data_IF_468639211395
#
_entry.id   IF_468639211395
#
_cell.length_a   1.000
_cell.length_b   1.000
_cell.length_c   1.000
_cell.angle_alpha   90.00
_cell.angle_beta   90.00
_cell.angle_gamma   90.00
#
_symmetry.space_group_name_H-M   'P 1'
#
loop_
_entity.id
_entity.type
_entity.pdbx_description
1 polymer ?
#
# COMPACT_ATOMS: atom_id res chain seq x y z
N UNK A 1 12.98 0.74 -20.15
CA UNK A 1 12.96 -0.09 -19.02
C UNK A 1 11.91 -0.99 -19.03
N UNK A 2 11.69 -1.94 -18.80
CA UNK A 2 10.80 -2.92 -19.04
C UNK A 2 9.64 -2.64 -17.44
N UNK A 3 8.56 -3.16 -17.83
CA UNK A 3 7.74 -2.05 -16.87
C UNK A 3 6.59 -3.26 -16.71
N UNK A 4 6.22 -3.72 -15.44
CA UNK A 4 5.01 -4.93 -14.96
C UNK A 4 3.96 -4.06 -15.08
N UNK A 5 2.94 -5.32 -15.38
CA UNK A 5 1.24 -5.33 -15.33
C UNK A 5 0.54 -5.58 -14.06
N UNK A 6 1.62 -6.40 -13.28
CA UNK A 6 1.56 -6.81 -11.98
C UNK A 6 2.15 -7.86 -11.14
N UNK A 7 2.39 -8.95 -10.19
CA UNK A 7 3.65 -9.53 -9.58
C UNK A 7 2.57 -10.58 -9.10
N UNK A 8 3.28 -11.54 -8.24
CA UNK A 8 2.76 -12.92 -7.92
C UNK A 8 3.55 -12.34 -6.46
N UNK A 9 2.56 -12.89 -5.15
CA UNK A 9 3.82 -13.06 -4.23
C UNK A 9 2.89 -13.94 -3.02
N UNK A 10 3.43 -14.72 -2.80
CA UNK A 10 2.07 -15.80 -1.78
C UNK A 10 1.55 -16.21 -2.37
N UNK A 11 1.16 -16.84 -3.62
CA UNK A 11 0.00 -17.55 -3.95
C UNK A 11 -1.10 -16.40 -4.59
N UNK A 12 -1.18 -14.86 -3.95
CA UNK A 12 -1.94 -13.99 -4.89
C UNK A 12 -1.36 -13.12 -5.67
N UNK A 13 -2.05 -12.75 -6.49
CA UNK A 13 -1.78 -12.02 -7.63
C UNK A 13 -1.85 -10.54 -7.25
N UNK A 14 -1.53 -9.36 -7.87
CA UNK A 14 -1.96 -8.31 -7.63
C UNK A 14 -1.23 -7.36 -8.66
N UNK A 15 -2.29 -6.32 -9.12
CA UNK A 15 -2.09 -5.49 -10.59
C UNK A 15 -1.47 -3.99 -10.01
N UNK A 16 -0.77 -3.38 -11.20
CA UNK A 16 -0.96 -2.00 -11.11
C UNK A 16 -2.54 -1.61 -11.70
N UNK A 17 -2.78 -0.41 -11.13
CA UNK A 17 -4.05 0.41 -11.37
C UNK A 17 -4.42 0.55 -12.48
N UNK A 18 -3.57 1.03 -13.68
CA UNK A 18 -3.37 1.19 -14.78
C UNK A 18 -4.80 -0.59 -15.32
N UNK A 19 -4.05 -1.48 -14.71
CA UNK A 19 -4.55 -2.90 -15.18
C UNK A 19 -6.02 -3.23 -14.80
N UNK A 20 -5.97 -2.81 -13.61
CA UNK A 20 -7.17 -2.65 -12.85
C UNK A 20 -8.05 -2.06 -13.45
N UNK A 21 -8.26 -1.03 -14.20
CA UNK A 21 -9.41 0.26 -14.77
C UNK A 21 -9.49 0.22 -15.86
N UNK A 22 -9.15 -1.44 -16.59
CA UNK A 22 -9.35 -1.93 -18.07
C UNK A 22 -9.77 -3.13 -17.74
N UNK A 23 -9.66 -3.69 -16.48
CA UNK A 23 -10.45 -5.37 -16.18
C UNK A 23 -11.71 -5.56 -14.88
N UNK A 24 -12.34 -6.32 -14.98
CA UNK A 24 -13.24 -6.13 -13.80
C UNK A 24 -13.05 -6.65 -12.44
N UNK A 25 -11.79 -7.26 -12.37
CA UNK A 25 -11.19 -7.48 -11.51
C UNK A 25 -10.25 -6.03 -10.77
N UNK A 26 -10.25 -6.31 -9.67
CA UNK A 26 -9.66 -4.88 -8.64
C UNK A 26 -8.58 -5.55 -7.31
N UNK A 27 -7.09 -6.09 -8.04
CA UNK A 27 -6.39 -6.60 -7.01
C UNK A 27 -5.08 -5.70 -7.21
N UNK A 28 -5.56 -4.14 -7.37
CA UNK A 28 -3.99 -2.98 -7.13
C UNK A 28 -4.07 -2.16 -5.80
N UNK A 29 -5.06 -2.32 -4.76
CA UNK A 29 -4.93 -2.41 -3.07
C UNK A 29 -4.35 -3.08 -2.74
N UNK A 30 -3.18 -2.37 -1.88
CA UNK A 30 -2.58 -3.00 -0.74
C UNK A 30 -2.65 -2.73 0.51
N UNK A 31 -2.29 -3.29 1.55
CA UNK A 31 -2.40 -2.76 2.85
C UNK A 31 -0.93 -3.11 3.55
N UNK A 32 -0.06 -1.85 4.49
CA UNK A 32 1.26 -2.26 5.16
C UNK A 32 1.05 -2.44 6.59
N UNK A 33 1.24 -2.55 7.01
CA UNK A 33 1.57 -3.07 8.63
C UNK A 33 2.77 -2.20 8.94
N UNK A 34 2.79 -1.06 9.28
CA UNK A 34 4.33 -0.56 10.06
C UNK A 34 4.57 0.02 11.25
N UNK A 35 4.81 -0.63 11.87
CA UNK A 35 5.30 1.13 13.40
C UNK A 35 5.56 1.81 12.77
N UNK A 36 5.23 3.51 13.57
CA UNK A 36 4.80 4.68 13.15
C UNK A 36 4.68 5.28 14.49
N UNK A 37 5.54 6.18 14.45
CA UNK A 37 5.38 7.70 15.37
C UNK A 37 4.26 8.59 15.14
N UNK A 38 2.96 7.99 16.40
CA UNK A 38 1.84 9.07 15.95
C UNK A 38 2.30 10.13 16.68
N UNK A 39 1.75 11.19 16.83
CA UNK A 39 2.15 12.31 16.89
C UNK A 39 0.51 13.29 17.07
N UNK A 40 -0.25 13.39 17.99
CA UNK A 40 -1.25 14.02 18.22
C UNK A 40 -1.60 16.11 17.53
N UNK A 41 -0.31 16.22 17.74
CA UNK A 41 -0.18 18.06 17.56
C UNK A 41 0.88 18.37 17.51
N UNK A 42 1.30 19.53 16.68
CA UNK A 42 2.59 20.03 16.93
C UNK A 42 3.29 19.84 18.08
N UNK A 43 2.40 20.19 19.35
CA UNK A 43 2.80 20.70 20.72
C UNK A 43 2.55 19.06 21.97
N UNK A 44 2.56 18.37 21.02
CA UNK A 44 2.99 16.77 21.46
C UNK A 44 4.10 17.13 21.65
N UNK A 45 4.81 16.46 23.24
CA UNK A 45 5.74 16.12 23.80
C UNK A 45 6.31 14.74 23.69
N UNK A 46 4.93 14.10 23.75
CA UNK A 46 4.82 12.48 23.98
C UNK A 46 4.70 11.43 22.62
N UNK A 47 5.33 11.98 21.48
CA UNK A 47 5.40 10.79 20.41
C UNK A 47 5.07 9.41 20.67
N UNK A 48 4.39 8.50 20.30
CA UNK A 48 4.33 7.14 20.89
C UNK A 48 4.35 5.87 19.62
N UNK A 49 4.77 5.03 19.84
CA UNK A 49 5.13 4.61 18.83
C UNK A 49 4.00 3.17 18.50
N UNK A 50 3.14 3.13 17.57
CA UNK A 50 2.55 2.48 17.53
C UNK A 50 2.50 1.44 15.80
N UNK A 51 1.69 0.01 16.03
CA UNK A 51 1.33 -0.41 14.52
C UNK A 51 0.50 0.16 14.36
N UNK A 52 0.95 0.72 12.78
CA UNK A 52 -0.68 1.05 11.79
C UNK A 52 -0.61 0.67 10.36
N UNK A 53 -2.08 0.66 10.11
CA UNK A 53 -2.06 -0.32 9.26
C UNK A 53 -2.30 1.26 8.10
N UNK A 54 -1.52 1.17 6.85
CA UNK A 54 -1.53 1.75 5.95
C UNK A 54 -2.05 1.31 4.62
N UNK A 55 -3.04 2.18 3.69
CA UNK A 55 -3.52 1.79 2.64
C UNK A 55 -2.86 1.95 0.76
N UNK A 56 -2.73 1.84 0.53
CA UNK A 56 -2.23 2.06 -1.24
C UNK A 56 -2.66 1.36 -2.55
N UNK A 57 -2.47 2.19 -3.17
CA UNK A 57 -2.76 1.73 -4.71
C UNK A 57 -1.35 1.34 -5.35
N UNK A 58 -1.09 0.15 -5.99
CA UNK A 58 -0.04 -0.17 -6.83
C UNK A 58 -0.03 0.86 -8.54
N UNK A 59 0.40 2.10 -8.35
CA UNK A 59 0.48 2.80 -9.71
C UNK A 59 1.75 2.09 -10.67
N UNK A 60 2.77 1.81 -10.35
CA UNK A 60 4.04 0.89 -10.77
C UNK A 60 4.61 -0.10 -10.34
N UNK A 61 5.22 -0.95 -11.14
CA UNK A 61 6.05 -2.36 -10.61
C UNK A 61 7.42 -2.32 -11.95
#
# INVERSE_FOLDING_TARGET
MVKYDGYITNGYRFFTKERDNKRVVQNSGVSLIAQTMQISSAKDRNPHMDNLCYFGVIEEI
#
